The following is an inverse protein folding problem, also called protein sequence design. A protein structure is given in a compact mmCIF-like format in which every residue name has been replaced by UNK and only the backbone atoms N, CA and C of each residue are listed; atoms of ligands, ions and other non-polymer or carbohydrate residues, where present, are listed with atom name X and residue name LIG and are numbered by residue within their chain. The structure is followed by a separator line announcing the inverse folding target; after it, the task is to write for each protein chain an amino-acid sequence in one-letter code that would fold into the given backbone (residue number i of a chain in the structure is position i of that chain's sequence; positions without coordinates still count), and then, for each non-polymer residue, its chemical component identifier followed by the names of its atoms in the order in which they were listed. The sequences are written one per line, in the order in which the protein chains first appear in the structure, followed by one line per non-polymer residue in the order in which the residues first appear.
data_IF_372332314573
#
_entry.id   IF_372332314573
#
_cell.length_a   1.000
_cell.length_b   1.000
_cell.length_c   1.000
_cell.angle_alpha   90.00
_cell.angle_beta   90.00
_cell.angle_gamma   90.00
#
_symmetry.space_group_name_H-M   'P 1'
#
loop_
_entity.id
_entity.type
_entity.pdbx_description
1 polymer ?
#
# COMPACT_ATOMS: atom_id res chain seq x y z
N UNK A 1 -15.98 -9.68 24.61
CA UNK A 1 -15.71 -8.88 23.44
C UNK A 1 -15.33 -9.37 22.39
N UNK A 2 -14.78 -11.30 21.83
CA UNK A 2 -14.78 -11.61 20.63
C UNK A 2 -15.55 -12.01 20.19
N UNK A 3 -16.78 -12.50 20.66
CA UNK A 3 -18.01 -12.72 20.33
C UNK A 3 -19.18 -11.78 19.59
N UNK A 4 -19.27 -10.84 20.67
CA UNK A 4 -19.74 -9.56 19.87
C UNK A 4 -19.05 -9.25 18.58
N UNK A 5 -17.39 -8.52 18.53
CA UNK A 5 -16.45 -8.47 17.46
C UNK A 5 -17.17 -9.51 16.14
N UNK A 6 -17.33 -10.77 16.23
CA UNK A 6 -17.66 -11.77 15.67
C UNK A 6 -19.26 -11.40 14.71
N UNK A 7 -20.17 -11.34 15.92
CA UNK A 7 -21.79 -10.85 15.24
C UNK A 7 -21.52 -9.59 14.71
N UNK A 8 -21.12 -8.37 15.26
CA UNK A 8 -20.72 -7.19 14.75
C UNK A 8 -20.20 -7.27 12.97
N UNK A 9 -18.96 -8.05 12.77
CA UNK A 9 -18.56 -8.56 11.33
C UNK A 9 -19.73 -8.75 10.25
N UNK A 10 -20.03 -9.87 10.75
CA UNK A 10 -21.44 -10.57 9.79
C UNK A 10 -22.55 -9.59 9.76
N UNK A 11 -22.63 -8.74 10.12
CA UNK A 11 -23.65 -7.77 10.32
C UNK A 11 -23.36 -6.26 9.01
N UNK A 12 -21.96 -6.48 9.33
CA UNK A 12 -21.63 -5.58 8.52
C UNK A 12 -21.42 -6.44 6.93
N UNK A 13 -21.72 -7.17 6.95
CA UNK A 13 -21.64 -8.57 5.54
C UNK A 13 -19.99 -8.52 5.10
N UNK A 14 -19.14 -8.18 5.78
CA UNK A 14 -17.82 -8.61 5.08
C UNK A 14 -17.67 -9.91 5.61
N UNK A 15 -16.80 -10.80 4.84
CA UNK A 15 -16.58 -11.98 4.75
C UNK A 15 -15.45 -12.61 5.85
N UNK A 16 -14.29 -11.75 6.15
CA UNK A 16 -13.70 -11.80 7.03
C UNK A 16 -13.42 -11.14 8.49
N UNK A 17 -12.41 -11.25 9.20
CA UNK A 17 -12.73 -10.66 10.76
C UNK A 17 -11.31 -9.51 10.27
N UNK A 18 -10.32 -9.94 9.71
CA UNK A 18 -9.70 -8.44 9.77
C UNK A 18 -9.87 -7.77 8.90
N UNK A 19 -9.32 -6.58 8.62
CA UNK A 19 -9.46 -4.84 7.89
C UNK A 19 -8.83 -5.30 6.43
N UNK A 20 -6.97 -6.26 6.78
CA UNK A 20 -6.31 -6.39 5.45
C UNK A 20 -5.76 -7.43 5.68
N UNK A 21 -6.08 -8.16 4.36
CA UNK A 21 -5.80 -9.86 3.86
C UNK A 21 -4.90 -10.01 3.30
N UNK A 22 -3.81 -10.85 4.06
CA UNK A 22 -2.59 -10.73 3.60
C UNK A 22 -2.64 -12.30 1.82
N UNK A 23 -1.89 -11.71 1.49
CA UNK A 23 -1.88 -12.70 0.11
C UNK A 23 -0.94 -13.13 -0.79
N UNK A 24 -0.75 -13.73 -1.49
CA UNK A 24 0.11 -14.02 -2.54
C UNK A 24 0.10 -13.00 -3.56
N UNK A 25 0.62 -12.09 -3.75
CA UNK A 25 0.21 -11.07 -4.98
C UNK A 25 0.65 -11.85 -6.48
N UNK A 26 1.82 -13.13 -6.48
CA UNK A 26 1.96 -13.68 -7.86
C UNK A 26 1.02 -14.49 -7.91
N UNK A 27 0.08 -15.05 -7.53
CA UNK A 27 -0.80 -16.39 -7.25
C UNK A 27 -2.31 -15.39 -7.55
N UNK A 28 -2.42 -13.84 -7.01
CA UNK A 28 -3.47 -13.11 -7.19
C UNK A 28 -4.28 -12.67 -8.61
N UNK A 29 -5.34 -13.71 -9.06
CA UNK A 29 -5.69 -13.82 -10.82
C UNK A 29 -6.71 -12.55 -10.29
N UNK A 30 -7.09 -11.97 -11.37
CA UNK A 30 -8.59 -11.32 -11.66
C UNK A 30 -8.55 -9.86 -10.75
N UNK A 31 -7.50 -9.30 -10.45
CA UNK A 31 -7.32 -7.77 -10.05
C UNK A 31 -8.34 -7.04 -10.95
N UNK A 32 -8.74 -6.23 -10.31
CA UNK A 32 -9.52 -4.71 -10.79
C UNK A 32 -8.42 -4.36 -11.68
N UNK A 33 -8.85 -3.70 -12.73
CA UNK A 33 -7.69 -2.82 -14.06
C UNK A 33 -8.13 -0.96 -13.31
N UNK A 34 -7.24 -0.10 -13.72
CA UNK A 34 -7.57 0.76 -12.72
C UNK A 34 -6.89 1.46 -14.31
N UNK A 35 -8.09 2.46 -14.86
CA UNK A 35 -7.96 3.44 -16.13
C UNK A 35 -8.11 5.18 -15.32
N UNK A 36 -7.40 5.76 -16.62
CA UNK A 36 -7.36 6.99 -16.21
C UNK A 36 -8.94 7.41 -17.32
N UNK A 37 -9.79 8.04 -16.67
CA UNK A 37 -10.80 8.24 -17.63
C UNK A 37 -10.37 9.63 -18.24
N UNK A 38 -10.80 10.22 -19.98
CA UNK A 38 -10.87 11.27 -20.39
C UNK A 38 -11.88 11.83 -20.85
N UNK A 39 -12.47 12.27 -19.93
CA UNK A 39 -14.15 12.85 -20.30
C UNK A 39 -15.23 11.42 -20.09
N UNK A 40 -15.91 11.22 -20.77
CA UNK A 40 -16.59 9.89 -21.16
C UNK A 40 -15.88 8.81 -21.88
N UNK A 41 -14.75 8.66 -22.49
CA UNK A 41 -13.80 7.38 -22.66
C UNK A 41 -12.91 7.08 -21.66
N UNK A 42 -12.48 6.20 -21.71
CA UNK A 42 -11.39 5.27 -21.01
C UNK A 42 -10.17 5.89 -21.85
N UNK A 43 -8.67 6.40 -20.86
CA UNK A 43 -7.20 6.50 -21.37
C UNK A 43 -6.49 5.59 -21.21
N UNK A 44 -5.68 5.45 -21.14
CA UNK A 44 -4.30 4.42 -20.55
C UNK A 44 -4.66 3.88 -19.21
N UNK A 45 -4.33 2.52 -19.18
CA UNK A 45 -4.57 1.84 -18.33
C UNK A 45 -3.60 1.78 -17.52
N UNK A 46 -3.49 2.00 -16.13
CA UNK A 46 -2.68 2.54 -14.71
C UNK A 46 -2.20 1.67 -13.81
N UNK A 47 -3.09 0.53 -14.28
CA UNK A 47 -3.09 -0.76 -12.75
C UNK A 47 -1.25 -0.80 -12.62
N UNK A 48 -0.56 -1.21 -12.79
CA UNK A 48 0.90 -1.47 -12.69
C UNK A 48 1.83 0.43 -12.84
N UNK A 49 1.31 1.17 -13.06
CA UNK A 49 1.93 2.61 -13.15
C UNK A 49 1.84 3.43 -11.84
N UNK A 50 0.95 3.19 -11.30
CA UNK A 50 0.37 4.30 -9.87
C UNK A 50 1.10 3.34 -8.75
N UNK A 51 1.43 4.18 -8.08
CA UNK A 51 1.93 3.65 -6.65
C UNK A 51 1.01 4.64 -5.47
N UNK A 52 0.59 3.73 -4.15
CA UNK A 52 -0.33 3.80 -3.24
C UNK A 52 0.49 4.32 -2.36
N UNK A 53 0.66 6.02 -2.11
CA UNK A 53 1.77 6.32 -1.10
C UNK A 53 1.56 7.19 0.24
N UNK A 54 -0.07 7.17 0.60
CA UNK A 54 -0.69 7.84 1.65
C UNK A 54 -1.77 6.97 2.14
N UNK A 55 -2.30 7.71 3.27
CA UNK A 55 -3.53 7.22 3.08
C UNK A 55 -4.51 8.00 4.27
N UNK A 56 -3.55 9.22 4.96
CA UNK A 56 -3.86 10.34 5.35
C UNK A 56 -3.28 11.74 5.05
N UNK A 57 -4.16 11.99 3.74
CA UNK A 57 -4.88 12.00 2.53
C UNK A 57 -4.44 10.75 2.24
N UNK A 58 -5.36 10.29 1.26
CA UNK A 58 -5.10 9.04 0.29
C UNK A 58 -4.13 10.01 -0.98
N UNK A 59 -3.22 9.24 -1.26
CA UNK A 59 -2.22 9.50 -2.14
C UNK A 59 -1.49 8.71 -3.11
N UNK A 60 -1.77 9.43 -4.06
CA UNK A 60 -1.41 8.30 -5.38
C UNK A 60 -0.29 8.89 -6.21
N UNK A 61 0.85 8.21 -6.73
CA UNK A 61 1.78 8.89 -7.31
C UNK A 61 2.02 8.09 -8.86
N UNK A 62 1.93 9.27 -9.97
CA UNK A 62 1.64 8.58 -10.86
C UNK A 62 3.00 8.90 -11.94
N UNK A 63 3.43 8.29 -12.85
CA UNK A 63 4.74 8.60 -13.95
C UNK A 63 4.52 9.72 -14.56
N UNK A 64 5.19 10.37 -14.98
CA UNK A 64 5.05 11.29 -15.74
C UNK A 64 4.61 12.99 -15.00
N UNK A 65 5.01 14.04 -16.10
CA UNK A 65 4.40 15.69 -15.73
C UNK A 65 3.31 16.03 -16.32
N UNK A 66 2.17 15.85 -15.63
CA UNK A 66 1.01 16.78 -15.78
C UNK A 66 0.90 17.80 -15.59
N UNK A 67 0.19 18.69 -15.49
CA UNK A 67 0.30 19.69 -15.12
C UNK A 67 -0.30 20.58 -13.71
N UNK A 68 -0.02 21.50 -12.75
CA UNK A 68 -0.41 21.34 -11.20
C UNK A 68 -2.06 21.88 -11.90
N UNK A 69 -2.88 21.14 -11.00
CA UNK A 69 -4.46 21.73 -11.43
C UNK A 69 -5.16 20.89 -11.80
N UNK A 70 -4.49 20.17 -12.38
CA UNK A 70 -5.36 18.73 -13.37
C UNK A 70 -5.76 17.93 -12.18
N UNK A 71 -7.45 18.26 -12.24
CA UNK A 71 -8.37 17.09 -11.84
C UNK A 71 -8.38 15.66 -12.48
N UNK A 72 -7.60 14.87 -12.07
CA UNK A 72 -7.59 13.82 -12.92
C UNK A 72 -8.59 12.24 -12.12
N UNK A 73 -9.62 11.91 -12.86
CA UNK A 73 -10.28 10.90 -12.47
C UNK A 73 -10.41 9.65 -13.62
N UNK A 74 -10.30 8.53 -12.27
CA UNK A 74 -10.04 6.99 -12.67
C UNK A 74 -10.71 5.97 -12.09
N UNK A 75 -11.08 5.44 -13.12
CA UNK A 75 -11.86 4.58 -13.36
C UNK A 75 -11.22 2.97 -13.09
N UNK A 76 -11.92 2.21 -12.22
CA UNK A 76 -11.88 0.82 -11.45
C UNK A 76 -12.68 -0.26 -12.30
N UNK A 77 -12.34 -1.28 -13.22
CA UNK A 77 -13.29 -2.04 -14.01
C UNK A 77 -12.59 -3.42 -13.72
N UNK A 78 -13.37 -4.37 -13.66
CA UNK A 78 -13.08 -5.92 -13.19
C UNK A 78 -12.48 -6.75 -15.20
N UNK A 79 -12.82 -5.81 -16.12
CA UNK A 79 -12.40 -6.24 -17.46
C UNK A 79 -11.63 -5.74 -18.18
N UNK A 80 -10.65 -5.92 -19.00
CA UNK A 80 -10.08 -5.11 -20.15
C UNK A 80 -10.76 -4.24 -20.93
N UNK A 81 -10.78 -2.73 -20.83
CA UNK A 81 -10.95 -1.92 -21.14
C UNK A 81 -9.59 -1.34 -22.00
N UNK A 82 -10.35 -0.55 -24.01
CA UNK A 82 -9.11 -0.37 -24.60
C UNK A 82 -9.28 1.31 -24.72
N UNK A 83 -8.04 2.22 -24.73
CA UNK A 83 -8.47 3.12 -24.66
C UNK A 83 -9.54 4.01 -25.95
N UNK A 84 -10.06 4.78 -25.46
CA UNK A 84 -11.21 5.13 -26.31
C UNK A 84 -12.16 4.76 -26.27
N UNK A 85 -12.61 3.51 -25.33
CA UNK A 85 -13.82 2.77 -24.83
C UNK A 85 -14.51 3.70 -23.66
N UNK A 86 -15.60 4.01 -24.34
CA UNK A 86 -17.43 4.84 -23.18
C UNK A 86 -16.34 3.78 -21.73
N UNK A 87 -16.17 5.02 -20.68
CA UNK A 87 -16.21 5.06 -19.57
C UNK A 87 -17.58 4.24 -19.49
N UNK A 88 -17.65 2.66 -18.51
CA UNK A 88 -18.93 2.29 -17.61
C UNK A 88 -19.50 2.97 -16.75
N UNK A 89 -20.58 2.83 -17.43
CA UNK A 89 -22.17 3.91 -16.31
C UNK A 89 -21.93 2.71 -14.94
N UNK A 90 -21.40 2.20 -14.57
CA UNK A 90 -21.29 1.77 -13.26
C UNK A 90 -20.26 1.14 -13.13
N UNK A 91 -19.04 1.98 -13.03
CA UNK A 91 -17.75 1.12 -12.93
C UNK A 91 -17.44 0.46 -11.35
N UNK A 92 -16.73 -0.30 -11.27
CA UNK A 92 -16.25 -1.45 -9.79
C UNK A 92 -16.24 -0.03 -8.99
N UNK A 93 -15.11 1.07 -9.32
CA UNK A 93 -14.84 1.38 -8.23
C UNK A 93 -13.94 2.63 -8.83
N UNK A 94 -14.52 4.07 -8.02
CA UNK A 94 -13.79 5.69 -8.77
C UNK A 94 -12.84 6.58 -8.09
N UNK A 95 -12.12 7.24 -7.98
CA UNK A 95 -11.34 7.90 -7.58
C UNK A 95 -11.75 9.43 -8.87
N UNK A 96 -11.73 10.10 -7.95
CA UNK A 96 -11.27 12.00 -8.09
C UNK A 96 -10.16 12.48 -7.41
N UNK A 97 -9.47 12.94 -8.00
CA UNK A 97 -8.03 13.27 -7.80
C UNK A 97 -7.32 14.40 -7.80
N UNK A 98 -6.78 15.50 -7.15
CA UNK A 98 -6.22 16.56 -7.14
C UNK A 98 -4.89 16.64 -7.38
N UNK A 99 -3.75 17.03 -8.30
CA UNK A 99 -2.91 17.39 -8.65
C UNK A 99 -2.24 17.99 -6.98
N UNK A 100 -0.95 17.81 -6.63
CA UNK A 100 -0.23 18.28 -5.91
C UNK A 100 0.96 18.66 -5.85
N UNK A 101 1.73 19.49 -5.62
CA UNK A 101 3.02 19.99 -5.34
C UNK A 101 3.85 18.38 -5.23
N UNK A 102 4.81 18.10 -6.00
CA UNK A 102 6.01 17.33 -5.48
C UNK A 102 6.92 17.58 -6.59
N UNK A 103 8.16 16.71 -5.46
CA UNK A 103 9.47 17.40 -6.61
C UNK A 103 10.01 15.94 -7.52
N UNK A 104 10.86 16.30 -8.00
CA UNK A 104 11.00 15.25 -9.02
C UNK A 104 9.86 15.04 -10.52
N UNK A 105 10.20 13.75 -11.09
CA UNK A 105 9.61 13.12 -11.95
C UNK A 105 8.25 12.62 -12.13
N UNK A 106 7.81 12.78 -10.89
CA UNK A 106 6.64 12.01 -10.25
C UNK A 106 5.01 13.42 -10.07
N UNK A 107 4.14 12.75 -10.57
CA UNK A 107 3.21 13.50 -10.02
C UNK A 107 2.46 12.96 -9.34
N UNK A 108 2.13 13.78 -7.78
CA UNK A 108 1.39 13.09 -6.84
C UNK A 108 -0.18 13.92 -6.75
N UNK A 109 -0.94 12.88 -6.39
CA UNK A 109 -2.35 13.35 -6.48
C UNK A 109 -2.95 12.60 -5.05
N UNK A 110 -3.89 14.05 -4.54
CA UNK A 110 -4.63 13.72 -3.03
C UNK A 110 -6.07 13.44 -4.22
N UNK A 111 -6.50 12.07 -3.78
CA UNK A 111 -7.73 11.85 -3.44
C UNK A 111 -8.79 12.78 -3.01
N UNK A 112 -9.71 13.02 -3.87
CA UNK A 112 -10.54 14.22 -3.10
C UNK A 112 -11.69 13.54 -2.73
N UNK A 113 -12.36 12.10 -3.70
CA UNK A 113 -13.50 11.56 -3.68
C UNK A 113 -13.50 10.43 -4.05
N UNK A 114 -13.89 9.13 -3.90
CA UNK A 114 -14.05 7.85 -4.07
C UNK A 114 -15.42 7.25 -3.70
N UNK A 115 -16.15 6.35 -4.83
CA UNK A 115 -17.35 5.46 -4.67
C UNK A 115 -16.59 3.99 -5.45
N UNK A 116 -17.64 3.37 -4.69
CA UNK A 116 -17.22 2.12 -5.33
C UNK A 116 -18.45 1.15 -5.13
N UNK A 117 -18.46 0.01 -5.79
CA UNK A 117 -19.54 -1.52 -5.75
C UNK A 117 -19.23 -2.68 -5.26
N UNK A 118 -18.13 -2.46 -4.50
CA UNK A 118 -17.54 -3.68 -3.54
C UNK A 118 -18.68 -4.14 -2.72
N UNK A 119 -19.39 -3.52 -2.11
CA UNK A 119 -20.49 -3.60 -1.62
C UNK A 119 -21.89 -3.00 -1.59
N UNK A 120 -23.28 -3.14 -1.22
CA UNK A 120 -24.08 -1.83 -1.47
C UNK A 120 -24.45 -1.06 -0.40
N UNK A 121 -24.79 -0.08 -0.70
CA UNK A 121 -24.66 1.28 -0.30
C UNK A 121 -24.98 1.23 1.32
N UNK A 122 -26.19 0.57 1.91
CA UNK A 122 -26.73 0.36 3.35
C UNK A 122 -25.11 -0.26 3.72
N UNK A 123 -24.73 -1.52 3.41
CA UNK A 123 -23.52 -1.96 4.08
C UNK A 123 -22.08 -0.79 4.09
N UNK A 124 -21.99 -0.23 3.32
CA UNK A 124 -20.67 1.14 3.44
C UNK A 124 -21.64 2.07 4.52
N UNK A 125 -22.30 2.64 4.40
CA UNK A 125 -23.08 3.48 5.36
C UNK A 125 -22.73 2.50 7.30
N UNK A 126 -23.02 1.59 6.94
CA UNK A 126 -23.32 0.75 8.50
C UNK A 126 -21.40 0.75 8.68
N UNK A 127 -21.01 0.48 7.72
CA UNK A 127 -18.94 0.55 8.01
C UNK A 127 -18.28 1.95 8.29
N UNK A 128 -18.94 2.92 7.59
CA UNK A 128 -18.95 4.33 7.63
C UNK A 128 -18.99 4.53 9.73
N UNK A 129 -20.43 4.16 10.07
CA UNK A 129 -20.85 4.96 11.03
C UNK A 129 -20.25 4.15 12.45
N UNK A 130 -20.21 3.02 12.02
CA UNK A 130 -18.73 1.77 13.21
C UNK A 130 -17.81 2.14 13.14
N UNK A 131 -16.92 2.96 12.03
CA UNK A 131 -15.42 3.39 12.06
C UNK A 131 -15.68 4.64 12.69
N UNK A 132 -16.81 5.60 12.79
CA UNK A 132 -16.68 6.96 13.25
C UNK A 132 -16.91 6.55 14.89
N UNK A 133 -17.27 5.65 15.53
CA UNK A 133 -17.73 5.08 16.64
C UNK A 133 -16.49 4.94 16.81
N UNK A 134 -15.98 3.93 16.65
CA UNK A 134 -14.66 2.81 17.24
C UNK A 134 -13.51 3.90 16.64
N UNK A 135 -13.03 4.75 15.65
CA UNK A 135 -11.93 5.80 16.00
C UNK A 135 -11.74 7.06 16.50
N UNK A 136 -13.06 7.14 17.38
CA UNK A 136 -12.84 8.31 18.52
C UNK A 136 -12.10 7.95 19.79
N UNK A 137 -11.34 6.91 19.42
CA UNK A 137 -10.25 6.00 20.83
C UNK A 137 -9.07 6.80 20.34
N UNK A 138 -8.79 6.98 21.88
CA UNK A 138 -6.82 7.95 21.82
C UNK A 138 -6.05 7.10 20.70
N UNK A 139 -5.16 7.91 19.79
CA UNK A 139 -3.88 7.12 19.06
C UNK A 139 -4.53 6.59 17.80
N UNK A 140 -6.09 6.61 17.13
CA UNK A 140 -6.17 5.73 15.94
C UNK A 140 -6.32 6.60 14.93
N UNK A 141 -5.74 6.71 13.87
CA UNK A 141 -5.99 8.37 12.59
C UNK A 141 -7.60 8.08 12.27
N UNK A 142 -8.10 9.34 12.48
CA UNK A 142 -9.86 9.36 11.98
C UNK A 142 -9.51 9.81 10.42
N UNK A 143 -10.26 8.74 9.95
CA UNK A 143 -10.30 9.35 8.07
C UNK A 143 -11.83 9.55 8.25
N UNK A 144 -11.69 11.03 7.60
CA UNK A 144 -12.80 11.86 7.89
C UNK A 144 -13.49 11.67 6.60
N UNK A 145 -14.74 11.77 6.57
CA UNK A 145 -15.94 12.33 5.47
C UNK A 145 -15.48 10.81 4.28
N UNK A 146 -15.37 10.85 3.41
CA UNK A 146 -14.69 10.13 2.34
C UNK A 146 -14.22 9.26 2.23
N UNK A 147 -12.93 9.69 2.96
CA UNK A 147 -11.67 8.97 3.38
C UNK A 147 -11.38 7.34 3.31
N UNK A 148 -12.32 7.10 4.02
CA UNK A 148 -12.18 5.64 4.13
C UNK A 148 -12.56 4.71 2.84
N UNK A 149 -13.73 5.03 1.99
CA UNK A 149 -13.77 4.35 0.94
C UNK A 149 -12.77 4.58 -0.05
N UNK A 150 -12.01 5.57 0.09
CA UNK A 150 -10.40 6.18 -1.00
C UNK A 150 -9.69 5.21 -0.69
N UNK A 151 -9.43 4.57 0.60
CA UNK A 151 -8.42 3.68 1.27
C UNK A 151 -9.22 2.29 0.75
N UNK A 152 -10.41 2.34 0.71
CA UNK A 152 -11.12 0.80 0.57
C UNK A 152 -10.61 0.35 -0.98
N UNK A 153 -10.84 1.80 -2.06
CA UNK A 153 -10.82 1.74 -3.24
C UNK A 153 -8.84 1.62 -3.84
N UNK A 154 -7.77 2.16 -3.22
CA UNK A 154 -6.63 1.99 -2.80
C UNK A 154 -6.21 0.85 -2.83
N UNK A 155 -6.41 -0.21 -1.85
CA UNK A 155 -6.48 -1.48 -1.41
C UNK A 155 -6.90 -1.95 -1.90
N UNK A 156 -8.07 -2.30 -2.85
CA UNK A 156 -8.24 -3.21 -3.95
C UNK A 156 -7.48 -3.42 -5.04
N UNK A 157 -6.37 -3.15 -5.04
CA UNK A 157 -5.19 -3.72 -5.61
C UNK A 157 -4.15 -4.21 -4.53
N UNK A 158 -3.70 -5.39 -5.22
CA UNK A 158 -2.63 -5.95 -4.04
C UNK A 158 -1.62 -4.83 -3.83
N UNK A 159 -1.23 -4.73 -2.21
CA UNK A 159 -0.49 -3.51 -1.92
C UNK A 159 0.85 -4.66 -0.92
N UNK A 160 1.81 -4.66 -2.39
CA UNK A 160 3.29 -5.46 -1.91
C UNK A 160 3.22 -5.03 -0.69
N UNK A 161 3.78 -5.56 0.83
CA UNK A 161 4.19 -5.94 2.11
C UNK A 161 5.87 -5.87 1.63
N UNK A 162 6.25 -5.07 2.19
CA UNK A 162 8.09 -5.25 2.33
C UNK A 162 8.82 -4.86 3.61
N UNK A 163 9.75 -5.10 3.94
CA UNK A 163 10.31 -4.86 5.04
C UNK A 163 11.62 -4.19 4.94
N UNK A 164 12.04 -2.62 5.75
CA UNK A 164 13.25 -2.04 5.78
C UNK A 164 14.21 -2.52 6.34
N UNK A 165 15.19 -2.65 6.02
CA UNK A 165 16.24 -2.24 6.77
C UNK A 165 17.60 -0.83 6.86
N UNK A 166 17.47 -0.11 8.36
CA UNK A 166 18.10 0.49 8.78
C UNK A 166 19.21 0.47 9.51
N UNK A 167 20.53 1.29 9.22
CA UNK A 167 21.89 0.97 9.82
C UNK A 167 22.69 0.38 9.65
N UNK A 168 23.50 -0.54 10.32
CA UNK A 168 24.56 -1.22 9.49
C UNK A 168 24.62 -2.50 10.46
N UNK A 169 25.55 -3.48 10.38
CA UNK A 169 26.14 -4.54 10.92
C UNK A 169 25.89 -4.83 12.24
N UNK A 170 26.56 -3.53 13.23
CA UNK A 170 26.55 -3.61 14.85
C UNK A 170 24.95 -3.11 14.87
N UNK A 171 24.42 -2.10 14.53
CA UNK A 171 23.45 -2.16 14.75
C UNK A 171 21.92 -1.74 13.82
N UNK A 172 20.80 -2.49 13.49
CA UNK A 172 20.01 -1.91 12.74
C UNK A 172 18.51 -1.77 13.53
N UNK A 173 17.37 -1.29 12.42
CA UNK A 173 15.84 -1.95 12.62
C UNK A 173 15.54 -2.09 11.03
N UNK A 174 14.54 -2.94 11.62
CA UNK A 174 13.81 -3.51 10.52
C UNK A 174 12.52 -3.43 10.97
N UNK A 175 11.70 -2.80 9.81
CA UNK A 175 10.22 -2.81 9.91
C UNK A 175 9.44 -2.45 8.83
N UNK A 176 7.60 -3.05 8.63
CA UNK A 176 7.20 -3.54 7.27
C UNK A 176 6.76 -2.19 6.63
N UNK A 177 6.73 -2.00 5.52
CA UNK A 177 5.64 -0.81 4.91
C UNK A 177 5.28 -1.29 3.65
N UNK A 178 4.25 -0.69 3.10
CA UNK A 178 3.24 -1.36 2.19
C UNK A 178 3.06 -0.20 1.66
N UNK A 179 3.38 1.37 1.40
CA UNK A 179 2.86 2.18 1.03
C UNK A 179 4.32 3.07 0.68
N UNK A 180 4.77 2.00 -0.51
CA UNK A 180 6.29 1.93 -1.10
C UNK A 180 6.18 1.66 -3.10
N UNK A 181 6.95 1.88 -3.87
CA UNK A 181 7.23 1.06 -4.99
C UNK A 181 8.10 2.24 -5.69
N UNK A 182 8.27 1.46 -7.39
CA UNK A 182 9.09 2.54 -8.20
C UNK A 182 8.36 2.84 -9.12
N UNK A 183 8.45 4.08 -9.47
CA UNK A 183 7.78 4.78 -10.56
C UNK A 183 9.07 5.94 -11.34
N UNK A 184 8.80 5.91 -12.78
CA UNK A 184 9.97 6.69 -13.17
C UNK A 184 11.28 6.57 -12.88
N UNK A 185 11.36 5.88 -12.57
CA UNK A 185 13.15 5.84 -12.25
C UNK A 185 13.32 5.80 -10.67
N UNK A 186 12.32 6.34 -10.54
CA UNK A 186 12.70 6.69 -8.60
C UNK A 186 11.91 5.68 -8.05
N UNK A 187 12.16 5.77 -6.48
CA UNK A 187 11.51 5.11 -5.65
C UNK A 187 10.96 5.91 -4.80
N UNK A 188 9.68 5.64 -4.33
CA UNK A 188 9.18 6.11 -3.26
C UNK A 188 8.88 5.18 -2.01
N UNK A 189 8.94 5.30 -0.57
CA UNK A 189 8.43 5.06 0.36
C UNK A 189 7.92 6.30 1.34
N UNK A 190 6.89 5.85 1.83
CA UNK A 190 5.59 7.02 2.81
C UNK A 190 5.75 5.93 3.61
N UNK A 191 6.13 7.31 5.32
CA UNK A 191 6.46 6.76 6.47
C UNK A 191 5.55 7.66 7.44
N UNK A 192 4.88 7.00 8.06
CA UNK A 192 3.90 7.97 8.70
C UNK A 192 4.95 8.43 10.24
N UNK A 193 4.12 9.68 10.46
CA UNK A 193 4.34 10.85 11.49
C UNK A 193 4.70 10.40 12.80
N UNK A 194 5.57 10.85 13.93
CA UNK A 194 4.88 10.26 15.08
C UNK A 194 5.86 8.70 15.73
N UNK A 195 6.47 8.10 14.90
CA UNK A 195 7.28 7.17 15.01
C UNK A 195 8.78 7.75 14.51
N UNK A 196 10.08 6.15 15.07
CA UNK A 196 11.71 6.91 15.03
C UNK A 196 11.71 6.20 13.20
N UNK A 197 10.67 5.37 12.80
CA UNK A 197 10.98 5.04 11.58
C UNK A 197 11.42 6.10 9.87
N UNK A 198 10.79 7.12 10.54
CA UNK A 198 11.47 8.10 9.30
C UNK A 198 12.09 8.81 9.62
N UNK A 199 12.66 9.27 10.90
CA UNK A 199 13.85 9.86 11.22
C UNK A 199 15.32 9.13 11.19
N UNK A 200 14.85 7.45 11.29
CA UNK A 200 16.00 6.62 11.26
C UNK A 200 16.33 6.27 9.78
N UNK A 201 15.42 6.32 8.97
CA UNK A 201 15.63 6.50 7.26
C UNK A 201 15.89 7.19 6.54
N UNK A 202 15.58 8.88 7.13
CA UNK A 202 16.46 10.31 6.79
C UNK A 202 17.42 10.16 7.00
N UNK A 203 18.10 9.35 8.74
CA UNK A 203 19.43 10.19 8.98
C UNK A 203 20.66 8.98 8.67
N UNK A 204 19.73 7.87 8.12
CA UNK A 204 21.01 6.30 7.67
C UNK A 204 21.12 6.95 5.98
N UNK A 205 20.02 8.12 4.98
CA UNK A 205 20.58 7.85 3.61
C UNK A 205 20.42 7.10 2.92
N UNK A 206 20.07 5.82 3.70
CA UNK A 206 20.71 4.69 2.48
C UNK A 206 19.72 3.66 3.24
N UNK A 207 18.94 2.90 2.66
CA UNK A 207 18.32 1.79 3.17
C UNK A 207 18.15 0.21 2.31
N UNK A 208 17.85 -0.89 2.83
CA UNK A 208 17.37 -2.16 2.02
C UNK A 208 16.02 -2.08 1.88
N UNK A 209 15.13 -2.12 0.99
CA UNK A 209 13.76 -2.48 0.94
C UNK A 209 13.71 -3.96 0.29
N UNK A 210 13.45 -4.84 1.02
CA UNK A 210 13.04 -6.46 1.08
C UNK A 210 11.55 -6.78 0.68
N UNK A 211 11.69 -7.66 -0.20
CA UNK A 211 9.93 -8.30 -1.01
C UNK A 211 10.21 -9.22 -0.18
N UNK A 212 8.81 -9.65 0.58
CA UNK A 212 8.92 -11.01 1.71
C UNK A 212 8.10 -11.64 1.03
N UNK A 213 8.70 -13.44 1.28
CA UNK A 213 7.37 -14.35 1.05
C UNK A 213 6.23 -14.04 1.62
N UNK A 214 5.21 -14.99 1.09
CA UNK A 214 3.83 -14.79 1.80
C UNK A 214 3.90 -15.68 2.80
N UNK A 215 4.64 -16.84 3.21
CA UNK A 215 4.73 -17.50 4.19
C UNK A 215 5.16 -16.14 5.36
N UNK A 216 6.01 -15.47 5.22
CA UNK A 216 6.39 -14.46 5.98
C UNK A 216 5.49 -13.19 6.82
N UNK A 217 4.21 -13.74 6.53
CA UNK A 217 3.02 -12.72 7.37
C UNK A 217 3.15 -12.58 8.38
N UNK A 218 3.48 -13.17 9.00
CA UNK A 218 3.40 -13.22 10.81
C UNK A 218 4.28 -12.84 11.05
N UNK A 219 5.51 -13.06 10.57
CA UNK A 219 6.86 -12.41 10.79
C UNK A 219 6.78 -10.49 10.75
N UNK A 220 6.72 -10.51 9.68
CA UNK A 220 6.40 -9.30 8.86
C UNK A 220 5.49 -8.34 10.01
N UNK A 221 3.94 -8.77 10.25
CA UNK A 221 3.78 -7.68 10.43
C UNK A 221 3.68 -7.78 12.37
N UNK A 222 4.23 -8.82 12.74
CA UNK A 222 4.81 -8.53 14.40
C UNK A 222 5.61 -7.74 14.32
N UNK A 223 6.84 -7.39 13.45
CA UNK A 223 7.60 -6.07 13.48
C UNK A 223 7.29 -4.93 13.12
N UNK A 224 5.70 -4.71 13.14
CA UNK A 224 5.31 -3.43 13.12
C UNK A 224 5.26 -2.51 13.91
N UNK A 225 5.46 -3.19 15.30
CA UNK A 225 5.77 -2.59 16.78
C UNK A 225 7.42 -1.63 16.30
N UNK A 226 8.48 -2.28 15.74
CA UNK A 226 9.74 -1.57 15.22
C UNK A 226 10.07 -0.44 14.55
N UNK A 227 8.76 -0.02 13.89
CA UNK A 227 8.31 1.43 13.72
C UNK A 227 8.53 2.64 15.02
N UNK A 228 8.53 2.06 16.37
CA UNK A 228 8.51 2.96 17.06
C UNK A 228 9.77 2.41 18.05
N UNK A 229 10.76 1.50 17.49
CA UNK A 229 11.63 1.40 18.35
C UNK A 229 13.05 1.56 17.55
N UNK A 230 14.36 2.02 18.91
CA UNK A 230 15.46 2.24 18.30
C UNK A 230 16.38 1.36 17.45
N UNK A 231 17.30 1.06 16.76
CA UNK A 231 18.05 0.12 16.27
C UNK A 231 18.53 -0.58 17.36
N UNK A 232 18.89 -1.81 16.90
CA UNK A 232 19.59 -2.61 18.06
C UNK A 232 20.66 -3.53 17.31
N UNK A 233 20.95 -4.68 18.01
CA UNK A 233 22.03 -5.86 17.94
C UNK A 233 20.96 -6.71 16.85
N UNK A 234 21.62 -7.02 15.80
CA UNK A 234 21.15 -7.87 14.53
C UNK A 234 20.50 -9.22 14.92
N UNK A 235 21.11 -9.88 15.67
CA UNK A 235 20.56 -11.15 16.92
C UNK A 235 18.82 -10.89 17.12
N UNK A 236 18.36 -9.67 17.37
CA UNK A 236 17.15 -9.23 18.23
C UNK A 236 16.34 -9.90 16.59
N UNK A 237 16.90 -9.46 15.51
CA UNK A 237 15.86 -9.15 14.43
C UNK A 237 15.79 -10.73 13.37
N UNK A 238 14.87 -10.56 13.08
CA UNK A 238 14.63 -12.24 11.51
C UNK A 238 15.21 -11.72 10.28
N UNK A 239 16.35 -12.15 10.73
CA UNK A 239 17.18 -11.06 9.85
C UNK A 239 18.16 -13.05 8.98
N UNK A 240 18.46 -13.28 8.03
CA UNK A 240 19.08 -14.29 7.59
C UNK A 240 20.60 -14.16 7.35
N UNK A 241 21.14 -15.07 6.61
CA UNK A 241 22.02 -15.43 6.41
C UNK A 241 23.19 -14.04 5.29
N UNK A 242 22.28 -13.86 4.53
CA UNK A 242 22.64 -12.89 3.19
C UNK A 242 22.70 -11.38 3.70
N UNK A 243 23.63 -10.82 3.03
CA UNK A 243 23.80 -9.25 2.74
C UNK A 243 23.29 -8.33 1.48
N UNK A 244 23.16 -7.21 1.45
CA UNK A 244 22.96 -6.52 0.55
C UNK A 244 24.05 -6.10 -0.38
N UNK A 245 24.16 -6.12 -1.66
CA UNK A 245 25.38 -6.03 -2.64
C UNK A 245 26.55 -5.10 -2.34
N UNK A 246 25.70 -3.82 -2.15
CA UNK A 246 25.96 -2.65 -2.42
C UNK A 246 26.56 -1.84 -1.29
N UNK A 247 25.80 -2.27 -0.09
CA UNK A 247 26.36 -1.67 1.67
C UNK A 247 26.32 -2.75 2.48
N UNK A 248 25.88 -4.12 2.19
CA UNK A 248 26.54 -5.26 2.71
C UNK A 248 25.55 -5.18 4.12
N UNK A 249 24.28 -4.74 4.02
CA UNK A 249 23.45 -4.25 4.96
C UNK A 249 22.38 -5.78 4.88
N UNK A 250 22.49 -6.18 6.33
CA UNK A 250 21.79 -7.75 6.54
C UNK A 250 20.47 -7.98 5.69
N UNK A 251 20.03 -8.98 5.63
CA UNK A 251 18.64 -9.31 4.82
C UNK A 251 18.14 -10.12 5.71
N UNK A 252 16.45 -9.79 5.25
CA UNK A 252 15.70 -10.82 5.92
C UNK A 252 15.53 -11.87 5.79
N UNK A 253 15.19 -12.90 6.55
CA UNK A 253 15.86 -14.55 6.20
C UNK A 253 14.69 -14.39 5.32
N UNK A 254 13.25 -14.26 4.78
CA UNK A 254 12.65 -14.67 4.09
C UNK A 254 12.32 -13.52 2.90
N UNK A 255 13.49 -13.02 2.42
CA UNK A 255 13.51 -12.13 1.59
C UNK A 255 13.36 -13.11 0.25
N UNK A 256 12.77 -12.37 -0.96
CA UNK A 256 12.38 -12.84 -2.08
C UNK A 256 13.70 -12.24 -3.32
N UNK A 257 13.45 -10.47 -2.99
CA UNK A 257 14.35 -9.77 -3.89
C UNK A 257 14.19 -8.50 -3.02
N UNK A 258 15.38 -8.01 -3.00
CA UNK A 258 15.39 -6.15 -2.42
C UNK A 258 15.71 -5.50 -3.57
N UNK A 259 16.00 -3.70 -2.92
CA UNK A 259 16.17 -2.80 -3.63
C UNK A 259 17.10 -2.40 -2.73
N UNK A 260 18.59 -1.59 -3.10
CA UNK A 260 19.13 -0.57 -2.18
C UNK A 260 18.86 0.20 -2.85
N UNK A 261 18.48 1.48 -1.59
CA UNK A 261 17.86 2.79 -1.92
C UNK A 261 18.52 3.87 -1.48
N UNK A 262 18.89 4.72 -2.02
CA UNK A 262 20.16 5.92 -1.56
C UNK A 262 18.83 7.17 -2.16
N UNK A 263 18.82 8.13 -0.72
CA UNK A 263 17.84 9.03 -0.31
C UNK A 263 18.31 10.32 -1.39
N UNK A 264 17.32 10.74 -2.33
CA UNK A 264 17.33 12.18 -2.59
C UNK A 264 17.04 13.24 -2.12
N UNK A 265 15.78 13.08 -1.79
CA UNK A 265 15.03 14.04 -0.51
C UNK A 265 13.56 13.33 -0.28
N UNK A 266 12.90 14.69 0.76
CA UNK A 266 12.11 14.20 1.36
C UNK A 266 10.97 15.23 1.57
N UNK A 267 9.49 15.11 1.36
CA UNK A 267 8.58 16.02 1.80
C UNK A 267 7.63 15.66 2.40
N UNK A 268 6.91 16.64 3.42
CA UNK A 268 5.59 15.95 4.19
C UNK A 268 4.42 16.70 3.21
N UNK A 269 2.83 15.12 3.75
CA UNK A 269 1.98 15.56 3.05
C UNK A 269 0.93 14.73 3.77
N UNK A 270 0.08 15.35 4.60
CA UNK A 270 -0.75 15.12 5.39
C UNK A 270 -0.25 14.52 6.93
N UNK A 271 -0.29 13.21 7.24
CA UNK A 271 0.26 12.55 8.20
C UNK A 271 1.70 11.74 7.73
N UNK A 272 2.23 11.44 6.81
CA UNK A 272 2.93 10.77 6.13
C UNK A 272 4.59 11.75 5.69
N UNK A 273 5.53 11.62 5.49
CA UNK A 273 6.71 11.95 5.20
C UNK A 273 7.11 10.29 3.73
N UNK A 274 6.67 11.21 2.72
CA UNK A 274 7.41 10.26 1.32
C UNK A 274 8.55 10.83 1.26
N UNK A 275 9.64 10.02 1.07
CA UNK A 275 11.14 9.83 0.91
C UNK A 275 11.04 9.46 -0.66
N UNK A 276 11.66 9.90 -1.52
CA UNK A 276 12.13 9.73 -2.81
C UNK A 276 13.95 9.17 -2.68
N UNK A 277 14.03 7.86 -3.31
CA UNK A 277 15.06 7.62 -3.44
C UNK A 277 15.57 6.79 -5.09
N UNK A 278 16.79 7.16 -5.10
CA UNK A 278 17.73 6.81 -6.44
C UNK A 278 17.51 4.93 -6.26
N UNK A 279 17.13 4.03 -7.06
CA UNK A 279 17.83 2.37 -6.89
C UNK A 279 18.84 2.73 -7.19
N UNK A 280 20.38 1.91 -6.67
CA UNK A 280 21.31 1.48 -6.55
C UNK A 280 21.64 0.27 -7.07
N UNK A 281 21.12 -0.86 -6.24
CA UNK A 281 21.02 -2.08 -6.95
C UNK A 281 19.45 -2.83 -6.75
N UNK A 282 19.28 -3.74 -7.45
CA UNK A 282 17.84 -4.45 -7.48
C UNK A 282 19.14 -5.90 -7.15
N UNK A 283 18.26 -6.88 -6.26
CA UNK A 283 18.67 -8.39 -5.94
C UNK A 283 17.70 -9.01 -5.72
N UNK A 284 17.68 -10.59 -6.77
CA UNK A 284 16.55 -11.65 -6.20
C UNK A 284 17.40 -12.36 -5.58
N UNK A 285 17.05 -12.87 -4.44
CA UNK A 285 17.43 -13.73 -3.54
C UNK A 285 17.06 -15.35 -3.61
N UNK A 286 15.59 -15.28 -4.35
CA UNK A 286 14.83 -16.56 -4.02
C UNK A 286 14.13 -16.45 -5.66
N UNK A 287 14.15 -17.44 -6.76
CA UNK A 287 13.76 -17.13 -7.60
C UNK A 287 12.10 -18.33 -7.72
N UNK A 288 11.34 -17.97 -8.07
CA UNK A 288 9.58 -18.72 -8.01
C UNK A 288 9.33 -18.78 -6.97
N UNK A 289 9.50 -17.92 -5.96
CA UNK A 289 8.55 -17.38 -4.77
C UNK A 289 7.82 -16.15 -5.28
N UNK A 290 6.46 -16.78 -4.14
CA UNK A 290 5.46 -15.25 -4.57
C UNK A 290 5.83 -14.21 -4.01
N UNK A 291 4.66 -13.32 -3.74
CA UNK A 291 5.07 -11.75 -3.60
C UNK A 291 4.43 -11.58 -2.19
N UNK A 292 4.60 -11.11 -1.42
CA UNK A 292 3.62 -11.03 0.10
C UNK A 292 3.33 -9.58 0.05
N UNK A 293 1.72 -9.47 -0.39
CA UNK A 293 0.88 -8.36 -0.38
C UNK A 293 -0.15 -8.68 0.78
N UNK A 294 -0.94 -7.27 0.60
CA UNK A 294 -2.52 -7.28 1.21
C UNK A 294 -3.73 -6.27 0.26
N UNK A 295 -4.83 -6.87 0.53
CA UNK A 295 -5.74 -5.93 0.21
C UNK A 295 -6.81 -5.72 1.07
N UNK A 296 -7.79 -4.62 0.83
CA UNK A 296 -9.01 -4.68 2.07
C UNK A 296 -10.06 -5.71 2.40
N UNK A 297 -10.47 -5.87 3.04
CA UNK A 297 -11.49 -6.83 3.17
C UNK A 297 -12.87 -6.86 2.52
N UNK A 298 -12.76 -5.27 2.05
CA UNK A 298 -14.31 -4.83 1.94
C UNK A 298 -13.94 -5.30 0.12
N UNK A 299 -13.06 -5.41 -0.52
CA UNK A 299 -12.59 -5.59 -2.10
C UNK A 299 -12.72 -7.05 -1.80
N UNK A 300 -11.82 -8.33 -0.64
CA UNK A 300 -11.67 -9.47 -0.72
C UNK A 300 -13.20 -9.96 -0.98
N UNK A 301 -14.44 -9.15 -0.05
CA UNK A 301 -15.45 -9.96 0.32
C UNK A 301 -16.30 -9.42 -0.89
N UNK A 302 -16.05 -8.76 -1.81
CA UNK A 302 -16.70 -8.38 -2.89
C UNK A 302 -16.05 -9.73 -4.11
N UNK A 303 -14.70 -10.04 -4.10
CA UNK A 303 -14.01 -10.94 -4.93
C UNK A 303 -14.83 -11.87 -4.21
N UNK A 304 -14.83 -12.71 -3.11
CA UNK A 304 -15.44 -14.06 -2.66
C UNK A 304 -17.11 -13.78 -3.83
N UNK A 305 -17.65 -13.02 -3.08
CA UNK A 305 -19.04 -12.98 -3.82
C UNK A 305 -19.61 -13.15 -5.04
N UNK A 306 -18.23 -12.87 -5.93
CA UNK A 306 -18.36 -12.76 -7.74
C UNK A 306 -17.64 -14.00 -8.01
N UNK A 307 -17.39 -15.03 -7.43
CA UNK A 307 -16.76 -15.98 -7.44
C UNK A 307 -15.37 -16.14 -7.91
N UNK A 308 -14.65 -14.76 -7.05
CA UNK A 308 -13.25 -14.68 -7.42
C UNK A 308 -12.54 -15.78 -6.29
N UNK A 309 -11.69 -16.59 -6.91
CA UNK A 309 -10.71 -17.17 -6.45
C UNK A 309 -9.71 -16.64 -5.25
N UNK A 310 -9.53 -16.88 -3.73
CA UNK A 310 -8.90 -16.08 -2.85
C UNK A 310 -7.60 -17.01 -2.23
N UNK A 311 -6.45 -16.31 -2.08
CA UNK A 311 -5.25 -17.27 -1.57
C UNK A 311 -5.34 -16.23 -0.22
N UNK A 312 -6.44 -15.53 0.43
CA UNK A 312 -5.91 -14.93 1.98
C UNK A 312 -5.54 -15.97 2.57
N UNK A 313 -4.17 -15.08 3.58
CA UNK A 313 -3.55 -15.82 4.72
C UNK A 313 -4.04 -15.08 6.13
N UNK A 314 -4.93 -15.42 6.94
CA UNK A 314 -5.52 -15.05 7.97
C UNK A 314 -4.45 -15.09 9.55
N UNK A 315 -4.50 -13.97 9.98
CA UNK A 315 -3.09 -13.59 11.32
C UNK A 315 -3.80 -14.41 12.40
#
# INVERSE_FOLDING_TARGET
MKLLQKILGRTRGLRFPQEYLCLDADRHEGAPRWYRADGETVGPELTAAHLFVGYCPVLLALPGRLAPGDALRIVIATGALQPGDPVPRRPLAELRLRRMACTGELACFEALQGAHRFLPAFRQALIDHHNRWYQQRAGNVFLEGNRYRQVQIAYSLPRTISLITVGDAASCNLFPTDLHGSCGGEYLVSLRHGGMAGAQVQAAGRIHLANMAPAAYRTVYGLGKNHMQPPRAPEALPLGPLRSPQWGLPVPADAISGYELELLDSFDAGIHRLFRFRIRSQTVYARNAGTLAHVHNVYATWRYKNGGAGNYLLR
#
